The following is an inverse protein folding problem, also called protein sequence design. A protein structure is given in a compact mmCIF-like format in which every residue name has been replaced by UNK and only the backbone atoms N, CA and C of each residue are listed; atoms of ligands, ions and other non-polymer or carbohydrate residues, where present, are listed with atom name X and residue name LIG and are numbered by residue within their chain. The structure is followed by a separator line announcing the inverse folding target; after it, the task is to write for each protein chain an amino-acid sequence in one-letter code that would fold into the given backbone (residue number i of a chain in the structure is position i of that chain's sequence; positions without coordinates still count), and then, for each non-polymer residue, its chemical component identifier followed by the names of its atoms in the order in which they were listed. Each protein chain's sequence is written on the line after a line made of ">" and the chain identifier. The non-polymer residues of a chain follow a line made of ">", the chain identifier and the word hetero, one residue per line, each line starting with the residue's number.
data_IF_947967101155
#
_entry.id   IF_947967101155
#
_cell.length_a   1.000
_cell.length_b   1.000
_cell.length_c   1.000
_cell.angle_alpha   90.00
_cell.angle_beta   90.00
_cell.angle_gamma   90.00
#
_symmetry.space_group_name_H-M   'P 1'
#
loop_
_entity.id
_entity.type
_entity.pdbx_description
1 polymer ?
#
# COMPACT_ATOMS: atom_id res chain seq x y z
N UNK A 1 -18.45 -6.00 -0.26
CA UNK A 1 -18.25 -4.99 -0.08
C UNK A 1 -16.97 -4.76 1.15
N UNK A 2 -16.15 -4.22 0.48
CA UNK A 2 -14.69 -4.11 1.56
C UNK A 2 -15.01 -3.47 2.65
N UNK A 3 -14.46 -3.74 3.88
CA UNK A 3 -14.52 -3.56 5.39
C UNK A 3 -13.14 -2.14 5.40
N UNK A 4 -13.79 -1.07 5.78
CA UNK A 4 -12.62 0.01 5.78
C UNK A 4 -13.18 0.72 7.34
N UNK A 5 -11.99 0.62 7.72
CA UNK A 5 -12.54 2.09 9.34
C UNK A 5 -11.43 2.71 9.44
N UNK A 6 -11.66 3.47 10.68
CA UNK A 6 -10.34 4.56 11.46
C UNK A 6 -10.57 3.37 12.88
N UNK A 7 -8.80 3.15 13.07
CA UNK A 7 -8.62 2.20 14.44
C UNK A 7 -8.92 3.02 15.88
N UNK A 8 -9.23 2.98 16.70
CA UNK A 8 -8.69 2.89 18.32
C UNK A 8 -7.09 3.45 18.21
N UNK A 9 -7.08 4.80 18.81
CA UNK A 9 -5.69 5.36 19.17
C UNK A 9 -4.40 4.23 19.56
N UNK A 10 -4.69 3.68 20.25
CA UNK A 10 -3.76 2.78 21.43
C UNK A 10 -4.75 1.49 21.47
N UNK A 11 -4.74 0.67 20.03
CA UNK A 11 -5.24 -0.59 19.58
C UNK A 11 -4.02 -1.43 20.98
N UNK A 12 -4.48 -2.15 21.99
CA UNK A 12 -3.70 -3.52 23.17
C UNK A 12 -4.46 -4.66 22.53
N UNK A 13 -3.75 -5.46 23.12
CA UNK A 13 -3.95 -6.92 22.49
C UNK A 13 -3.34 -7.50 21.34
N UNK A 14 -4.63 -8.29 20.71
CA UNK A 14 -4.14 -8.84 19.44
C UNK A 14 -4.41 -8.48 18.02
N UNK A 15 -3.60 -7.92 17.40
CA UNK A 15 -3.34 -6.90 16.13
C UNK A 15 -4.37 -7.56 15.01
N UNK A 16 -4.97 -8.56 15.35
CA UNK A 16 -5.54 -9.58 14.19
C UNK A 16 -6.94 -8.91 14.82
N UNK A 17 -7.00 -8.49 15.85
CA UNK A 17 -8.81 -8.05 15.72
C UNK A 17 -9.09 -7.11 15.27
N UNK A 18 -10.21 -6.37 15.13
CA UNK A 18 -11.13 -5.83 14.39
C UNK A 18 -10.09 -4.26 15.08
N UNK A 19 -10.23 -3.75 16.18
CA UNK A 19 -9.61 -2.78 16.47
C UNK A 19 -10.72 -0.88 16.55
N UNK A 20 -11.79 -1.30 16.08
CA UNK A 20 -13.04 -0.45 16.28
C UNK A 20 -12.45 0.67 17.26
N UNK A 21 -12.46 1.90 16.68
CA UNK A 21 -12.95 3.44 17.49
C UNK A 21 -14.80 2.77 18.32
N UNK A 22 -15.20 3.65 19.12
CA UNK A 22 -16.46 3.56 19.86
C UNK A 22 -16.56 4.84 19.52
N UNK A 23 -17.93 5.60 18.70
CA UNK A 23 -18.46 4.59 17.94
C UNK A 23 -17.68 4.24 16.85
N UNK A 24 -17.71 2.96 16.19
CA UNK A 24 -17.35 2.89 14.80
C UNK A 24 -17.42 3.77 14.02
N UNK A 25 -15.98 4.11 13.37
CA UNK A 25 -15.88 5.12 12.43
C UNK A 25 -15.46 4.16 10.94
N UNK A 26 -17.13 4.48 10.11
CA UNK A 26 -16.34 3.25 8.72
C UNK A 26 -15.67 4.18 7.48
N UNK A 27 -14.19 3.90 6.83
CA UNK A 27 -14.18 4.56 5.79
C UNK A 27 -14.58 3.91 4.61
N UNK A 28 -15.15 4.73 3.79
CA UNK A 28 -15.25 4.31 1.94
C UNK A 28 -14.35 4.53 1.38
N UNK A 29 -13.78 3.95 0.29
CA UNK A 29 -12.77 4.01 -0.42
C UNK A 29 -12.02 5.14 -1.71
N UNK A 30 -13.43 6.02 -1.21
CA UNK A 30 -12.74 7.14 -1.75
C UNK A 30 -12.54 8.60 -0.49
N UNK A 31 -12.34 7.77 0.71
CA UNK A 31 -12.38 8.76 2.01
C UNK A 31 -10.82 8.10 1.84
N UNK A 32 -10.64 6.62 1.57
CA UNK A 32 -9.19 6.00 2.11
C UNK A 32 -8.27 6.54 1.11
N UNK A 33 -8.82 7.09 0.22
CA UNK A 33 -7.74 7.80 -1.14
C UNK A 33 -7.35 9.12 -0.89
N UNK A 34 -8.22 9.86 -0.31
CA UNK A 34 -8.16 11.42 0.35
C UNK A 34 -7.38 11.18 1.41
N UNK A 35 -7.74 10.53 2.40
CA UNK A 35 -6.77 10.39 3.49
C UNK A 35 -5.27 9.35 3.68
N UNK A 36 -5.01 8.81 3.01
CA UNK A 36 -3.58 8.30 2.73
C UNK A 36 -3.28 8.05 1.20
N UNK A 37 -3.98 8.22 0.25
CA UNK A 37 -3.74 8.38 -1.25
C UNK A 37 -3.17 6.93 -1.77
N UNK A 38 -4.01 6.13 -0.74
CA UNK A 38 -3.83 4.57 -1.00
C UNK A 38 -5.15 4.18 -1.86
N UNK A 39 -5.50 3.34 -2.95
CA UNK A 39 -6.37 3.08 -4.03
C UNK A 39 -6.61 1.60 -3.66
N UNK A 40 -7.95 1.12 -3.49
CA UNK A 40 -9.10 -0.14 -3.48
C UNK A 40 -9.20 -0.46 -5.05
N UNK A 41 -8.98 -1.80 -4.85
CA UNK A 41 -9.72 -2.02 -5.96
C UNK A 41 -10.54 -3.61 -5.66
N UNK A 42 -11.69 -3.80 -5.69
CA UNK A 42 -12.46 -5.09 -5.95
C UNK A 42 -12.17 -5.75 -7.39
N UNK A 43 -11.39 -6.56 -7.45
CA UNK A 43 -11.03 -7.38 -8.92
C UNK A 43 -12.13 -9.09 -8.83
N UNK A 44 -12.94 -8.89 -10.30
CA UNK A 44 -13.43 -10.08 -10.38
C UNK A 44 -12.18 -10.72 -10.86
N UNK A 45 -12.17 -12.64 -10.14
CA UNK A 45 -11.58 -13.51 -10.09
C UNK A 45 -11.95 -14.51 -11.07
N UNK A 46 -13.47 -14.76 -11.53
CA UNK A 46 -13.88 -15.35 -12.25
C UNK A 46 -13.35 -15.21 -13.99
N UNK A 47 -13.46 -13.74 -13.96
CA UNK A 47 -13.12 -13.28 -14.94
C UNK A 47 -11.48 -13.07 -15.12
N UNK A 48 -10.65 -13.89 -16.27
CA UNK A 48 -9.42 -14.12 -15.64
C UNK A 48 -9.10 -13.14 -16.70
N UNK A 49 -9.97 -12.77 -18.26
CA UNK A 49 -9.28 -11.38 -19.13
C UNK A 49 -9.87 -10.09 -18.43
N UNK A 50 -10.82 -9.64 -17.73
CA UNK A 50 -10.94 -8.28 -16.50
C UNK A 50 -9.82 -8.72 -15.47
N UNK A 51 -9.76 -9.52 -14.85
CA UNK A 51 -8.74 -9.52 -14.22
C UNK A 51 -7.47 -9.22 -14.31
N UNK A 52 -6.84 -9.97 -15.60
CA UNK A 52 -4.99 -9.61 -16.11
C UNK A 52 -4.92 -8.20 -16.56
N UNK A 53 -6.41 -7.60 -17.59
CA UNK A 53 -6.65 -6.26 -17.58
C UNK A 53 -6.38 -5.38 -16.96
N UNK A 54 -6.89 -5.61 -15.23
CA UNK A 54 -6.97 -4.41 -14.78
C UNK A 54 -5.47 -4.31 -13.59
N UNK A 55 -4.95 -5.70 -13.66
CA UNK A 55 -3.66 -6.01 -12.72
C UNK A 55 -2.65 -5.00 -14.19
N UNK A 56 -2.73 -5.34 -15.11
CA UNK A 56 -2.03 -4.69 -15.98
C UNK A 56 -2.09 -3.25 -16.73
N UNK A 57 -2.88 -2.94 -16.37
CA UNK A 57 -3.79 -1.01 -16.11
C UNK A 57 -3.23 -0.33 -15.04
N UNK A 58 -3.35 -1.49 -13.55
CA UNK A 58 -2.16 -0.71 -12.64
C UNK A 58 -0.81 -0.69 -12.66
N UNK A 59 -0.31 -2.13 -13.52
CA UNK A 59 1.14 -2.14 -13.27
C UNK A 59 1.56 -1.12 -14.24
N UNK A 60 1.18 -0.84 -14.98
CA UNK A 60 1.44 0.17 -15.98
C UNK A 60 1.36 1.87 -15.73
N UNK A 61 0.45 2.37 -14.77
CA UNK A 61 0.25 3.51 -14.58
C UNK A 61 1.18 4.08 -13.64
N UNK A 62 1.41 2.49 -12.17
CA UNK A 62 2.11 2.84 -11.51
C UNK A 62 3.69 2.23 -11.69
N UNK A 63 3.83 1.87 -12.89
CA UNK A 63 4.71 1.56 -13.29
C UNK A 63 5.99 0.39 -12.46
N UNK A 64 4.96 -0.36 -11.98
CA UNK A 64 4.86 -1.70 -11.03
C UNK A 64 5.53 -2.65 -12.17
N UNK A 65 7.11 -3.24 -12.29
CA UNK A 65 7.74 -4.11 -12.80
C UNK A 65 8.22 -5.05 -12.17
N UNK A 66 8.43 -5.28 -11.16
CA UNK A 66 8.72 -6.26 -10.11
C UNK A 66 7.47 -6.95 -9.77
N UNK A 67 7.37 -8.26 -9.81
CA UNK A 67 6.51 -9.06 -8.87
C UNK A 67 6.70 -10.17 -7.89
N UNK A 68 6.62 -10.19 -6.65
CA UNK A 68 7.02 -11.42 -5.56
C UNK A 68 5.60 -12.17 -4.86
N UNK A 69 5.82 -13.17 -4.94
CA UNK A 69 4.64 -13.90 -4.05
C UNK A 69 5.35 -14.18 -2.51
N UNK A 70 4.69 -13.78 -1.52
CA UNK A 70 4.47 -13.89 -0.25
C UNK A 70 3.40 -14.72 0.12
N UNK A 71 3.85 -16.05 0.88
CA UNK A 71 2.73 -17.19 1.21
C UNK A 71 3.49 -17.37 2.70
N UNK A 72 1.94 -17.44 3.46
CA UNK A 72 2.78 -17.55 4.81
C UNK A 72 1.31 -18.43 5.66
N UNK A 73 1.82 -19.76 6.47
CA UNK A 73 1.01 -20.55 6.80
C UNK A 73 1.95 -21.29 8.00
N UNK A 74 0.77 -20.92 9.49
CA UNK A 74 1.09 -21.33 10.46
C UNK A 74 1.73 -22.65 10.61
N UNK A 75 1.14 -23.45 9.95
CA UNK A 75 1.53 -24.99 9.74
C UNK A 75 3.03 -25.74 9.51
N UNK A 76 3.27 -24.78 8.19
CA UNK A 76 4.28 -24.62 7.26
C UNK A 76 5.74 -24.08 7.38
N UNK A 77 5.44 -22.72 7.57
CA UNK A 77 6.60 -21.36 7.71
C UNK A 77 6.98 -21.52 9.38
N UNK A 78 8.09 -21.94 9.20
CA UNK A 78 9.14 -22.31 10.88
C UNK A 78 9.45 -21.15 11.16
N UNK A 79 9.30 -20.20 10.71
CA UNK A 79 9.28 -18.35 11.67
C UNK A 79 7.99 -17.84 11.26
N UNK A 80 6.97 -18.12 11.49
CA UNK A 80 5.55 -17.58 11.38
C UNK A 80 5.39 -16.69 12.06
N UNK A 81 5.87 -16.78 13.90
CA UNK A 81 5.23 -15.98 14.59
C UNK A 81 6.51 -14.71 14.75
N UNK A 82 7.27 -14.60 14.12
CA UNK A 82 8.35 -13.50 13.80
C UNK A 82 8.83 -12.99 12.92
N UNK A 83 8.09 -13.55 11.69
CA UNK A 83 7.47 -12.85 10.43
C UNK A 83 6.04 -12.44 10.60
N UNK A 84 5.06 -12.56 11.68
CA UNK A 84 3.82 -12.07 11.92
C UNK A 84 4.36 -10.81 12.60
N UNK A 85 5.48 -10.60 13.31
CA UNK A 85 6.17 -9.61 14.45
C UNK A 85 6.26 -8.45 13.51
N UNK A 86 7.41 -9.00 12.70
CA UNK A 86 8.05 -8.12 11.43
C UNK A 86 6.71 -7.58 10.40
N UNK A 87 6.11 -8.47 10.08
CA UNK A 87 4.59 -7.54 9.21
C UNK A 87 3.89 -6.60 10.08
N UNK A 88 3.69 -6.65 11.36
CA UNK A 88 3.20 -5.67 12.63
C UNK A 88 3.80 -4.42 12.66
N UNK A 89 5.43 -4.32 12.56
CA UNK A 89 5.88 -3.04 12.41
C UNK A 89 5.58 -1.81 11.34
N UNK A 90 5.39 -0.91 12.42
CA UNK A 90 5.53 0.54 11.36
C UNK A 90 6.42 0.39 10.49
N UNK A 91 5.96 0.75 9.23
CA UNK A 91 7.47 0.67 8.37
C UNK A 91 6.61 1.42 7.39
N UNK A 92 7.40 2.62 6.59
CA UNK A 92 7.48 3.30 5.44
C UNK A 92 7.59 2.93 4.03
N UNK A 93 6.36 2.78 3.29
CA UNK A 93 6.46 2.82 2.00
C UNK A 93 7.72 3.15 1.20
N UNK A 94 8.89 2.72 0.94
CA UNK A 94 9.65 3.43 0.01
C UNK A 94 8.94 3.89 -1.40
N UNK A 95 8.04 3.02 -2.07
CA UNK A 95 8.30 2.65 -3.68
C UNK A 95 6.73 2.24 -3.97
N UNK A 96 5.56 2.97 -4.44
CA UNK A 96 4.60 2.63 -4.87
C UNK A 96 4.63 0.67 -5.19
N UNK A 97 3.54 0.08 -4.17
CA UNK A 97 3.33 -1.01 -4.18
C UNK A 97 1.78 -1.43 -4.27
N UNK A 98 1.87 -2.68 -4.75
CA UNK A 98 0.15 -2.90 -4.61
C UNK A 98 0.52 -4.18 -4.55
N UNK A 99 -0.86 -4.85 -3.74
CA UNK A 99 -0.70 -5.85 -3.10
C UNK A 99 -2.29 -6.70 -3.19
N UNK A 100 -2.34 -7.72 -3.76
CA UNK A 100 -3.43 -8.88 -4.16
C UNK A 100 -3.37 -9.73 -2.98
N UNK A 101 -4.43 -10.09 -2.82
CA UNK A 101 -4.82 -11.16 -2.01
C UNK A 101 -5.06 -12.17 -2.68
N UNK A 102 -4.35 -13.44 -2.33
CA UNK A 102 -4.54 -14.82 -3.31
C UNK A 102 -4.87 -15.80 -2.51
N UNK A 103 -4.90 -15.91 -1.31
CA UNK A 103 -5.58 -16.98 -0.20
C UNK A 103 -5.35 -16.16 1.31
N UNK A 104 -6.79 -16.39 1.81
CA UNK A 104 -6.65 -15.84 3.19
C UNK A 104 -7.47 -14.29 3.41
N UNK A 105 -6.96 -13.77 4.18
CA UNK A 105 -7.39 -12.23 4.62
C UNK A 105 -6.34 -11.61 5.68
N UNK A 106 -6.50 -10.53 5.06
CA UNK A 106 -4.70 -9.42 5.67
C UNK A 106 -5.90 -8.20 6.34
N UNK A 107 -5.32 -7.46 6.92
CA UNK A 107 -5.38 -6.16 7.73
C UNK A 107 -4.51 -5.47 7.33
N UNK A 108 -4.25 -4.50 6.57
CA UNK A 108 -3.66 -3.64 6.37
C UNK A 108 -4.04 -2.18 6.75
N UNK A 109 -3.35 -2.11 7.54
CA UNK A 109 -3.42 -0.75 8.63
C UNK A 109 -2.56 0.71 7.36
N UNK A 110 -2.62 1.46 7.24
CA UNK A 110 -2.37 2.23 6.58
C UNK A 110 -2.48 4.30 7.62
N UNK A 111 -1.92 4.94 7.51
CA UNK A 111 -1.41 6.03 8.21
C UNK A 111 -2.27 7.15 7.33
N UNK A 112 -3.09 8.10 7.75
CA UNK A 112 -3.65 8.65 7.01
C UNK A 112 -2.80 10.29 7.28
N UNK A 113 -3.09 11.13 6.76
CA UNK A 113 -1.98 12.85 6.63
C UNK A 113 -2.27 13.41 7.86
N UNK A 114 -3.77 12.70 9.11
CA UNK A 114 -4.02 13.57 10.18
C UNK A 114 -3.22 12.44 11.16
N UNK A 115 -2.58 11.25 10.77
CA UNK A 115 -1.91 10.40 11.88
C UNK A 115 -2.76 9.41 12.37
N UNK A 116 -4.07 9.20 11.83
CA UNK A 116 -4.58 7.97 12.69
C UNK A 116 -4.57 7.12 11.39
N UNK A 117 -4.45 6.07 12.11
CA UNK A 117 -4.75 4.62 11.30
C UNK A 117 -6.00 4.13 10.85
N UNK A 118 -6.12 4.06 9.45
CA UNK A 118 -7.12 3.32 9.20
C UNK A 118 -6.79 1.61 8.91
N UNK A 119 -7.77 1.20 9.16
CA UNK A 119 -7.77 -0.47 9.07
C UNK A 119 -8.27 -0.84 7.81
N UNK A 120 -8.11 -1.34 6.97
CA UNK A 120 -8.72 -2.06 5.68
C UNK A 120 -8.79 -3.60 5.91
N UNK A 121 -9.81 -4.51 5.58
CA UNK A 121 -10.16 -5.76 5.02
C UNK A 121 -9.93 -6.15 4.42
N UNK A 122 -8.55 -6.53 3.60
CA UNK A 122 -8.46 -7.25 2.22
C UNK A 122 -8.61 -8.67 2.56
N UNK A 123 -9.80 -9.21 1.57
CA UNK A 123 -9.84 -10.71 1.22
C UNK A 123 -9.44 -11.16 -0.24
N UNK A 124 -9.80 -12.34 0.03
CA UNK A 124 -9.48 -13.23 -1.60
C UNK A 124 -10.12 -12.06 -2.73
N UNK A 125 -9.38 -11.90 -3.80
CA UNK A 125 -9.50 -10.62 -4.94
C UNK A 125 -9.40 -9.89 -4.83
N UNK A 126 -9.51 -8.93 -3.68
CA UNK A 126 -8.90 -7.76 -3.03
C UNK A 126 -7.60 -7.07 -3.72
N UNK A 127 -7.56 -6.09 -4.31
CA UNK A 127 -6.08 -5.41 -4.43
C UNK A 127 -6.28 -4.35 -4.07
N UNK A 128 -4.81 -4.09 -3.21
CA UNK A 128 -4.79 -2.47 -2.35
C UNK A 128 -3.63 -1.94 -3.11
N UNK A 129 -3.41 -0.52 -3.44
CA UNK A 129 -2.38 0.14 -3.86
C UNK A 129 -2.25 1.17 -3.18
N UNK A 130 -1.04 0.66 -2.40
CA UNK A 130 0.05 1.56 -1.14
C UNK A 130 0.92 2.78 -2.03
N UNK A 131 1.13 3.73 -1.82
CA UNK A 131 1.63 4.68 -2.58
C UNK A 131 3.21 5.34 -1.89
N UNK A 132 4.08 5.65 -2.22
CA UNK A 132 5.29 5.90 -1.60
C UNK A 132 5.40 6.94 -0.81
N UNK A 133 6.09 6.76 0.39
CA UNK A 133 5.86 7.44 1.74
C UNK A 133 4.62 7.44 2.75
N UNK A 134 4.12 6.24 2.57
CA UNK A 134 2.65 5.77 3.17
C UNK A 134 3.21 4.65 4.66
N UNK A 135 3.13 5.26 5.54
CA UNK A 135 3.38 4.31 6.67
C UNK A 135 2.48 3.39 6.93
N UNK A 136 2.65 1.84 6.65
CA UNK A 136 1.57 0.93 6.52
C UNK A 136 2.43 -0.16 7.96
N UNK A 137 1.28 -1.01 7.96
CA UNK A 137 1.52 -2.25 8.72
C UNK A 137 0.37 -3.58 7.96
N UNK A 138 0.60 -4.77 8.40
CA UNK A 138 -0.21 -5.61 8.53
C UNK A 138 -0.04 -6.36 9.25
N UNK A 139 -1.60 -7.25 9.75
CA UNK A 139 -1.90 -8.31 10.05
C UNK A 139 -2.92 -9.46 9.60
N UNK A 140 -1.90 -10.43 9.35
CA UNK A 140 -3.30 -11.63 8.93
C UNK A 140 -3.61 -12.73 9.17
N UNK A 141 -4.52 -13.46 8.94
CA UNK A 141 -4.83 -14.73 9.07
C UNK A 141 -3.77 -15.75 9.11
N UNK A 142 -3.68 -16.81 9.93
CA UNK A 142 -3.17 -17.96 10.24
C UNK A 142 -2.23 -18.88 8.93
N UNK A 143 -3.31 -18.42 8.09
CA UNK A 143 -2.68 -18.47 6.34
C UNK A 143 -3.19 -17.08 5.43
N UNK A 144 -2.05 -17.27 4.73
CA UNK A 144 -2.85 -16.21 3.81
C UNK A 144 -1.18 -16.53 2.45
N UNK A 145 -1.86 -16.08 1.29
CA UNK A 145 -1.07 -15.76 -0.01
C UNK A 145 -0.90 -13.84 -0.59
N UNK A 146 -0.05 -13.85 -1.09
CA UNK A 146 -0.13 -12.61 -1.42
C UNK A 146 0.85 -12.31 -2.55
N UNK A 147 -0.03 -11.42 -3.45
CA UNK A 147 0.88 -11.12 -4.68
C UNK A 147 1.37 -9.49 -4.70
N UNK A 148 2.54 -9.16 -4.57
CA UNK A 148 3.19 -8.24 -4.14
C UNK A 148 3.75 -7.56 -5.42
N UNK A 149 3.25 -6.63 -5.78
CA UNK A 149 4.34 -5.50 -7.36
C UNK A 149 4.80 -4.01 -6.63
N UNK A 150 6.11 -4.38 -7.41
CA UNK A 150 6.89 -3.14 -6.83
C UNK A 150 7.52 -2.73 -8.05
N UNK A 151 7.90 -1.05 -7.92
CA UNK A 151 8.69 -0.76 -8.70
C UNK A 151 10.30 -1.17 -8.76
N UNK A 152 10.94 -1.62 -9.95
CA UNK A 152 12.59 -1.98 -10.27
C UNK A 152 12.97 -0.88 -9.38
N UNK A 153 13.94 -1.02 -9.06
CA UNK A 153 15.29 -0.05 -7.79
C UNK A 153 15.88 -0.06 -8.94
N UNK A 154 15.93 0.09 -10.00
CA UNK A 154 16.81 0.34 -11.79
C UNK A 154 15.80 1.58 -12.26
N UNK A 155 14.52 1.44 -12.17
CA UNK A 155 13.55 2.45 -12.58
C UNK A 155 13.99 3.81 -11.58
N UNK A 156 13.82 3.31 -10.16
CA UNK A 156 13.56 4.26 -9.43
C UNK A 156 14.88 5.53 -9.37
N UNK A 157 16.26 4.42 -9.72
CA UNK A 157 17.55 5.36 -9.67
C UNK A 157 17.08 6.31 -11.15
N UNK A 158 16.59 6.15 -12.17
CA UNK A 158 16.17 7.03 -12.85
C UNK A 158 15.36 8.04 -12.54
N UNK A 159 14.27 7.72 -11.99
CA UNK A 159 13.42 8.54 -11.07
C UNK A 159 14.04 9.74 -11.04
N UNK A 160 14.94 9.37 -9.70
CA UNK A 160 15.47 10.32 -8.64
C UNK A 160 16.55 11.00 -9.19
N UNK A 161 17.53 10.58 -10.70
CA UNK A 161 18.51 11.54 -11.29
C UNK A 161 17.40 12.65 -11.67
N UNK A 162 15.79 12.26 -12.89
CA UNK A 162 15.25 12.82 -13.54
C UNK A 162 14.52 14.25 -12.59
N UNK A 163 14.30 13.73 -11.30
CA UNK A 163 13.54 15.00 -10.82
C UNK A 163 14.76 16.21 -10.09
N UNK A 164 16.18 15.48 -9.85
CA UNK A 164 17.10 16.17 -9.49
C UNK A 164 17.24 16.62 -10.48
N UNK A 165 17.42 16.66 -12.00
CA UNK A 165 17.70 17.39 -13.35
C UNK A 165 16.45 18.18 -13.43
N UNK A 166 15.17 18.05 -13.38
CA UNK A 166 14.00 18.84 -13.30
C UNK A 166 14.14 20.23 -12.10
N UNK A 167 14.90 19.71 -11.34
CA UNK A 167 14.97 20.63 -9.74
C UNK A 167 15.98 22.21 -10.11
N UNK A 168 17.07 21.38 -10.90
CA UNK A 168 18.33 22.29 -10.89
C UNK A 168 17.99 23.47 -12.15
N UNK A 169 16.75 22.78 -13.51
CA UNK A 169 16.33 22.95 -14.33
C UNK A 169 15.36 24.36 -13.82
N UNK A 170 14.78 24.08 -12.97
CA UNK A 170 13.74 25.08 -12.61
C UNK A 170 14.86 26.33 -11.68
N UNK A 171 15.98 25.41 -10.97
CA UNK A 171 16.61 26.58 -9.90
C UNK A 171 17.66 27.50 -11.25
N UNK A 172 17.88 27.15 -12.30
CA UNK A 172 18.61 27.93 -13.36
C UNK A 172 17.55 28.95 -14.09
N UNK A 173 16.49 28.55 -14.68
CA UNK A 173 15.69 29.68 -14.92
C UNK A 173 14.93 30.37 -14.27
N UNK A 174 14.62 30.01 -12.86
CA UNK A 174 14.62 31.12 -11.72
C UNK A 174 15.74 32.45 -11.31
N UNK A 175 16.50 31.81 -11.69
CA UNK A 175 18.21 32.63 -11.64
C UNK A 175 18.11 33.27 -13.01
N UNK A 176 18.13 33.16 -14.18
CA UNK A 176 18.07 33.82 -15.39
C UNK A 176 16.74 34.73 -15.42
N UNK A 177 15.85 34.81 -14.70
CA UNK A 177 14.22 35.79 -15.00
C UNK A 177 14.79 36.70 -13.77
N UNK A 178 15.90 36.47 -12.55
CA UNK A 178 16.37 36.99 -11.86
C UNK A 178 17.31 38.41 -12.47
N UNK A 179 17.91 38.14 -13.50
CA UNK A 179 18.92 38.65 -14.14
C UNK A 179 18.34 39.44 -15.64
N UNK A 180 17.23 38.97 -16.11
CA UNK A 180 16.90 40.18 -17.04
C UNK A 180 15.74 40.99 -16.44
N UNK A 181 15.62 41.63 -15.15
CA UNK A 181 14.97 42.86 -14.79
C UNK A 181 15.75 43.27 -13.52
N UNK A 182 17.01 43.46 -13.49
CA UNK A 182 17.82 44.54 -13.33
C UNK A 182 18.10 45.62 -14.72
#
# INVERSE_FOLDING_TARGET
>A
MVQMWCMEAYPSGDPRLPHHCFPPKVVNPDELTKKTGALYYKLDIEDQIALSKRIAIVKLERNLSREDTLTLDAQSTVDFEDKMKEMFEETECEEDQARMVMDGSVYFDLEANDGQWIRVLCEYGDLILIKAGTWYRMATTPKVTLSKFVVSSKQMKIRKTERKLEMERRNLNSQQNCLTYS
#
